data_IF_509003102535
#
_entry.id   IF_509003102535
#
_cell.length_a   1.000
_cell.length_b   1.000
_cell.length_c   1.000
_cell.angle_alpha   90.00
_cell.angle_beta   90.00
_cell.angle_gamma   90.00
#
_symmetry.space_group_name_H-M   'P 1'
#
loop_
_entity.id
_entity.type
_entity.pdbx_description
1 polymer ?
#
# COMPACT_ATOMS: atom_id res chain seq x y z
N UNK A 1 27.47 40.29 43.67
CA UNK A 1 26.00 39.85 43.40
C UNK A 1 25.85 39.24 42.04
N UNK A 2 26.45 37.73 41.86
CA UNK A 2 25.99 36.72 40.85
C UNK A 2 24.73 36.29 40.62
N UNK A 3 24.03 36.86 39.93
CA UNK A 3 22.56 36.28 39.40
C UNK A 3 22.94 35.04 38.46
N UNK A 4 22.65 34.02 38.41
CA UNK A 4 22.96 32.89 37.33
C UNK A 4 20.95 32.82 36.62
N UNK A 5 20.79 33.83 35.68
CA UNK A 5 19.45 33.32 35.32
C UNK A 5 19.56 31.78 34.49
N UNK A 6 18.95 30.81 35.17
CA UNK A 6 18.34 29.12 34.17
C UNK A 6 17.94 29.64 33.11
N UNK A 7 18.05 28.74 32.28
CA UNK A 7 17.13 29.23 30.83
C UNK A 7 16.47 27.84 30.61
N UNK A 8 15.72 27.50 31.27
CA UNK A 8 14.48 26.18 31.01
C UNK A 8 14.44 25.72 29.59
N UNK A 9 15.32 24.99 29.19
CA UNK A 9 14.83 24.42 27.71
C UNK A 9 13.52 23.31 27.55
N UNK A 10 12.36 23.94 27.35
CA UNK A 10 11.52 23.11 26.89
C UNK A 10 11.31 22.37 26.03
N UNK A 11 12.28 20.98 25.93
CA UNK A 11 12.09 20.09 25.20
C UNK A 11 10.37 19.60 24.26
N UNK A 12 10.14 20.47 23.46
CA UNK A 12 8.02 20.09 23.01
C UNK A 12 8.85 18.67 22.17
N UNK A 13 8.74 17.18 22.97
CA UNK A 13 8.68 15.66 21.79
C UNK A 13 7.83 15.80 21.38
N UNK A 14 7.55 16.23 19.83
CA UNK A 14 6.74 16.02 19.12
C UNK A 14 6.71 14.51 18.56
N UNK A 15 5.96 13.90 18.90
CA UNK A 15 5.51 12.23 18.90
C UNK A 15 5.82 12.08 17.38
N UNK A 16 6.68 11.65 16.78
CA UNK A 16 7.06 10.60 15.87
C UNK A 16 5.48 10.06 15.81
N UNK A 17 4.82 9.97 14.61
CA UNK A 17 3.75 9.02 14.75
C UNK A 17 4.64 8.12 13.70
N UNK A 18 4.60 6.59 14.14
CA UNK A 18 5.35 6.32 13.63
C UNK A 18 4.09 5.56 12.29
N UNK A 19 4.24 5.71 11.06
CA UNK A 19 3.42 5.10 9.99
C UNK A 19 3.89 3.58 9.94
N UNK A 20 3.14 2.98 10.01
CA UNK A 20 2.35 1.55 9.43
C UNK A 20 3.32 0.85 8.42
N UNK A 21 3.64 -0.20 8.59
CA UNK A 21 4.58 -0.99 7.66
C UNK A 21 3.79 -2.54 7.16
N UNK A 22 3.90 -2.51 5.73
CA UNK A 22 3.65 -3.32 5.00
C UNK A 22 4.67 -3.80 4.01
N UNK A 23 5.59 -5.09 5.15
CA UNK A 23 6.35 -5.88 3.98
C UNK A 23 6.00 -6.56 2.93
N UNK A 24 6.10 -6.73 1.25
CA UNK A 24 5.74 -7.30 0.52
C UNK A 24 6.84 -8.11 0.20
N UNK A 25 6.81 -9.32 0.19
CA UNK A 25 8.23 -10.14 -0.64
C UNK A 25 7.74 -10.43 -1.98
N UNK A 26 8.72 -9.91 -3.09
CA UNK A 26 8.62 -10.23 -5.02
C UNK A 26 9.04 -10.71 -5.32
N UNK A 27 9.05 -12.04 -6.33
CA UNK A 27 9.65 -12.72 -7.22
C UNK A 27 9.99 -12.12 -8.28
N UNK A 28 10.81 -12.29 -8.47
CA UNK A 28 11.46 -12.53 -10.00
C UNK A 28 9.67 -12.06 -10.88
N UNK A 29 9.50 -11.18 -12.17
CA UNK A 29 8.41 -10.98 -12.99
C UNK A 29 7.57 -10.41 -12.02
N UNK A 30 5.72 -11.30 -12.69
CA UNK A 30 4.74 -10.53 -12.36
C UNK A 30 4.39 -11.07 -10.96
N UNK A 31 3.99 -9.97 -9.91
CA UNK A 31 3.33 -10.35 -8.47
C UNK A 31 2.20 -9.79 -8.48
N UNK A 32 1.43 -10.44 -8.13
CA UNK A 32 -0.09 -9.93 -7.74
C UNK A 32 -0.07 -9.32 -6.32
N UNK A 33 -0.49 -8.11 -5.90
CA UNK A 33 -0.53 -7.56 -4.66
C UNK A 33 -1.63 -6.45 -4.49
N UNK A 34 -1.88 -6.59 -2.65
CA UNK A 34 -2.76 -5.50 -2.33
C UNK A 34 -2.04 -4.85 -1.31
N UNK A 35 -2.42 -3.57 -0.69
CA UNK A 35 -2.06 -2.73 0.22
C UNK A 35 -2.67 -2.84 1.04
N UNK A 36 -2.19 -2.90 2.45
CA UNK A 36 -2.67 -3.40 4.07
C UNK A 36 -2.37 -1.63 4.98
N UNK A 37 -1.90 -0.98 3.98
CA UNK A 37 -1.40 1.02 3.97
C UNK A 37 -1.82 1.30 3.37
N UNK A 38 -2.56 3.08 3.44
CA UNK A 38 -2.64 3.73 2.48
C UNK A 38 -0.94 4.35 2.41
N UNK A 39 -0.26 3.61 1.09
CA UNK A 39 0.83 4.46 0.84
C UNK A 39 1.22 6.09 0.75
N UNK A 40 2.37 6.56 1.72
CA UNK A 40 2.65 7.63 1.97
C UNK A 40 3.12 7.96 0.37
N UNK A 41 3.89 6.57 -0.69
CA UNK A 41 4.95 7.35 -1.77
C UNK A 41 3.50 7.10 -2.78
N UNK A 42 4.32 7.69 -4.12
CA UNK A 42 3.41 7.60 -5.02
C UNK A 42 4.18 6.06 -5.66
N UNK A 43 3.19 5.99 -7.12
CA UNK A 43 3.28 4.66 -7.61
C UNK A 43 5.17 4.99 -8.29
N UNK A 44 5.44 6.06 -8.80
CA UNK A 44 6.43 6.25 -9.02
C UNK A 44 7.92 6.26 -8.03
N UNK A 45 7.47 7.49 -6.76
CA UNK A 45 7.86 7.34 -5.59
C UNK A 45 8.46 6.07 -4.75
N UNK A 46 7.61 5.06 -5.24
CA UNK A 46 7.90 3.32 -4.68
C UNK A 46 8.83 2.99 -5.70
N UNK A 47 9.12 2.91 -6.95
CA UNK A 47 10.16 2.32 -7.88
C UNK A 47 11.37 2.88 -7.54
N UNK A 48 11.28 4.32 -7.22
CA UNK A 48 12.86 5.45 -6.89
C UNK A 48 13.18 4.43 -5.65
N UNK A 49 12.10 4.42 -4.86
CA UNK A 49 12.96 3.98 -3.25
C UNK A 49 13.26 2.41 -3.31
N UNK A 50 12.59 1.37 -4.60
CA UNK A 50 12.93 0.27 -4.70
C UNK A 50 13.19 -0.32 -6.20
N UNK A 51 14.48 -0.28 -6.80
CA UNK A 51 15.15 -0.29 -7.77
C UNK A 51 15.07 -1.79 -7.97
N UNK A 52 14.15 -2.75 -7.45
CA UNK A 52 14.12 -3.97 -7.91
C UNK A 52 12.75 -4.11 -8.71
N UNK A 53 11.95 -2.79 -8.49
CA UNK A 53 10.46 -2.86 -8.94
C UNK A 53 10.88 -2.14 -10.74
N UNK A 54 10.48 -3.12 -11.34
CA UNK A 54 10.40 -2.36 -13.04
C UNK A 54 9.18 -1.63 -13.08
N UNK A 55 7.99 -2.12 -13.02
CA UNK A 55 6.55 -1.83 -13.12
C UNK A 55 6.16 -1.66 -12.24
N UNK A 56 4.26 -1.24 -11.97
CA UNK A 56 3.54 -1.30 -11.12
C UNK A 56 2.15 -0.84 -12.09
N UNK A 57 0.97 -1.89 -11.82
CA UNK A 57 0.02 -2.08 -12.78
C UNK A 57 -0.98 -1.84 -12.32
N UNK A 58 -1.91 -0.73 -12.84
CA UNK A 58 -3.66 -1.21 -11.89
C UNK A 58 -4.58 -1.62 -13.38
N UNK A 59 -5.60 -2.26 -13.05
CA UNK A 59 -6.47 -2.75 -14.09
C UNK A 59 -7.28 -1.29 -13.84
N UNK A 60 -8.06 -0.77 -14.87
CA UNK A 60 -8.77 0.09 -15.01
C UNK A 60 -9.76 -0.24 -15.50
N UNK A 61 -11.35 -1.15 -15.33
CA UNK A 61 -12.61 -1.36 -16.05
C UNK A 61 -12.50 -0.14 -16.41
N UNK A 62 -12.63 1.36 -16.34
CA UNK A 62 -13.36 2.43 -16.81
C UNK A 62 -12.56 2.95 -18.08
N UNK A 63 -11.08 2.45 -18.22
CA UNK A 63 -10.74 2.49 -19.50
C UNK A 63 -10.11 1.61 -20.05
N UNK A 64 -10.80 0.29 -19.50
CA UNK A 64 -11.04 -0.46 -20.44
C UNK A 64 -9.34 -1.38 -20.23
N UNK A 65 -8.55 -0.80 -19.63
CA UNK A 65 -6.78 -1.20 -19.79
C UNK A 65 -6.16 -1.28 -18.69
N UNK A 66 -4.88 -1.48 -18.59
CA UNK A 66 -4.10 -1.24 -17.55
C UNK A 66 -3.52 -0.02 -17.48
N UNK A 67 -3.43 0.60 -16.28
CA UNK A 67 -3.01 1.84 -15.77
C UNK A 67 -1.43 1.75 -15.69
N UNK A 68 0.12 2.17 -15.80
CA UNK A 68 0.90 1.70 -15.42
C UNK A 68 1.86 2.85 -14.70
N UNK A 69 3.04 2.79 -14.35
CA UNK A 69 3.65 3.80 -13.97
C UNK A 69 4.49 3.85 -15.05
N UNK A 70 4.59 3.17 -16.13
CA UNK A 70 5.87 3.88 -17.50
C UNK A 70 5.05 4.62 -18.42
N UNK A 71 3.70 4.38 -18.30
CA UNK A 71 2.93 5.77 -18.87
C UNK A 71 2.49 7.09 -18.45
N UNK A 72 2.90 6.23 -16.85
CA UNK A 72 2.27 7.65 -15.98
C UNK A 72 0.89 7.78 -15.93
N UNK A 73 -0.01 6.83 -16.05
CA UNK A 73 -1.58 7.22 -16.01
C UNK A 73 -1.65 6.47 -14.46
N UNK A 74 -0.55 5.73 -14.17
CA UNK A 74 -1.16 5.52 -12.05
C UNK A 74 -0.55 6.64 -11.91
N UNK A 75 -1.50 7.45 -10.99
CA UNK A 75 -0.84 8.34 -10.26
C UNK A 75 -0.81 8.07 -8.91
N UNK A 76 -1.76 7.11 -8.08
CA UNK A 76 -2.00 7.13 -7.06
C UNK A 76 -2.17 5.25 -6.67
N UNK A 77 -2.38 5.12 -5.72
CA UNK A 77 -2.41 4.09 -4.93
C UNK A 77 -3.34 4.00 -3.74
N UNK A 78 -4.50 2.93 -3.99
CA UNK A 78 -5.64 2.97 -3.05
C UNK A 78 -6.31 1.38 -2.18
N UNK A 79 -6.97 1.84 -1.10
CA UNK A 79 -7.48 0.86 -1.26
C UNK A 79 -8.26 -0.16 -1.61
N UNK A 80 -8.48 -1.12 -1.29
CA UNK A 80 -9.41 -2.54 -1.97
C UNK A 80 -8.89 -2.36 -3.56
N UNK A 81 -7.50 -2.28 -3.79
CA UNK A 81 -7.54 -2.62 -5.34
C UNK A 81 -6.68 -3.34 -5.20
N UNK A 82 -6.35 -4.52 -5.97
CA UNK A 82 -5.54 -5.46 -6.50
C UNK A 82 -4.52 -4.67 -7.16
N UNK A 83 -3.20 -4.71 -7.49
CA UNK A 83 -2.12 -4.26 -8.06
C UNK A 83 -1.49 -5.44 -8.99
N UNK A 84 -0.50 -5.34 -9.79
CA UNK A 84 0.64 -6.08 -10.18
C UNK A 84 2.10 -5.45 -10.40
N UNK A 85 2.72 -6.01 -9.45
CA UNK A 85 4.16 -5.24 -9.27
C UNK A 85 5.22 -6.42 -10.14
N UNK A 86 5.41 -6.03 -11.30
CA UNK A 86 6.76 -6.31 -12.20
C UNK A 86 8.22 -6.15 -11.08
N UNK A 87 8.46 -7.17 -10.79
CA UNK A 87 10.25 -7.11 -10.44
C UNK A 87 11.26 -7.63 -11.28
N UNK A 88 12.50 -6.54 -11.30
CA UNK A 88 13.38 -7.31 -12.23
C UNK A 88 14.19 -8.67 -11.46
N UNK A 89 14.23 -8.39 -10.10
CA UNK A 89 15.01 -9.47 -9.25
C UNK A 89 13.66 -9.69 -8.28
N UNK A 90 14.74 -10.86 -7.23
CA UNK A 90 13.79 -11.27 -5.98
C UNK A 90 13.89 -10.06 -4.99
N UNK A 91 12.98 -9.66 -4.22
CA UNK A 91 13.32 -8.40 -3.48
C UNK A 91 12.22 -8.86 -2.25
N UNK A 92 12.35 -8.04 -1.25
CA UNK A 92 11.26 -7.51 0.22
C UNK A 92 11.59 -6.05 0.00
N UNK A 93 10.12 -5.59 -0.06
CA UNK A 93 10.05 -3.84 -0.45
C UNK A 93 9.42 -3.61 1.22
N UNK A 94 8.99 -2.89 1.75
CA UNK A 94 8.88 -2.19 2.81
C UNK A 94 8.08 -0.60 2.31
N UNK A 95 6.65 -0.60 2.62
CA UNK A 95 6.06 0.27 1.93
C UNK A 95 5.23 0.98 3.14
N UNK A 96 5.66 1.84 3.66
CA UNK A 96 5.00 3.03 4.98
C UNK A 96 3.81 3.63 4.64
N UNK A 97 2.87 3.91 5.35
CA UNK A 97 1.73 4.23 5.23
C UNK A 97 0.65 4.23 6.71
N UNK A 98 -0.39 4.94 5.95
CA UNK A 98 -1.42 4.93 7.23
C UNK A 98 -1.67 3.58 7.03
N UNK A 99 -2.68 2.95 8.61
CA UNK A 99 -3.18 1.42 8.08
C UNK A 99 -4.60 1.32 7.60
N UNK A 100 -5.04 0.81 6.73
CA UNK A 100 -6.10 0.47 6.41
C UNK A 100 -7.42 -0.52 7.30
N UNK A 101 -8.41 0.13 8.12
CA UNK A 101 -8.82 -0.22 9.25
C UNK A 101 -9.90 -1.31 8.53
N UNK A 102 -10.70 -0.34 7.19
CA UNK A 102 -11.82 -0.96 6.31
C UNK A 102 -11.12 -0.91 4.93
N UNK A 103 -11.72 -2.19 4.35
CA UNK A 103 -11.69 -2.00 2.95
C UNK A 103 -13.47 -1.66 2.84
N UNK A 104 -13.46 -0.15 2.20
CA UNK A 104 -14.47 0.49 1.68
C UNK A 104 -15.34 -0.04 0.91
N UNK A 105 -16.17 0.04 0.28
CA UNK A 105 -17.43 -0.39 -0.09
C UNK A 105 -16.36 -0.62 -1.88
N UNK A 106 -16.26 -2.28 -2.44
CA UNK A 106 -15.98 -2.49 -3.51
C UNK A 106 -17.14 -2.56 -4.59
N UNK A 107 -17.04 -1.42 -5.31
CA UNK A 107 -18.38 -1.08 -6.24
C UNK A 107 -17.84 -2.01 -7.55
N UNK A 108 -18.33 -3.51 -7.88
CA UNK A 108 -17.35 -3.91 -9.48
C UNK A 108 -18.58 -3.64 -10.19
N UNK A 109 -17.85 -3.42 -11.65
CA UNK A 109 -18.14 -3.16 -13.08
C UNK A 109 -17.96 -3.84 -13.86
N UNK A 110 -18.96 -3.61 -14.73
CA UNK A 110 -19.49 -5.36 -15.88
C UNK A 110 -17.89 -5.28 -16.80
N UNK A 111 -17.76 -7.10 -16.44
CA UNK A 111 -16.45 -7.31 -17.35
C UNK A 111 -15.36 -7.41 -16.27
N UNK A 112 -14.04 -7.18 -16.29
CA UNK A 112 -12.83 -7.72 -15.69
C UNK A 112 -12.63 -6.51 -14.37
N UNK A 113 -12.68 -6.56 -13.20
CA UNK A 113 -12.17 -6.43 -11.90
C UNK A 113 -10.86 -6.93 -10.98
N UNK A 114 -9.91 -6.23 -11.35
CA UNK A 114 -8.79 -6.64 -10.22
C UNK A 114 -8.66 -5.57 -8.59
N UNK A 115 -9.64 -6.60 -8.23
CA UNK A 115 -9.36 -6.48 -6.34
C UNK A 115 -8.56 -7.24 -5.82
N UNK A 116 -8.49 -6.49 -4.67
CA UNK A 116 -7.25 -6.71 -3.85
C UNK A 116 -7.99 -6.63 -2.23
N UNK A 117 -7.54 -7.23 -0.87
CA UNK A 117 -7.43 -7.22 0.25
C UNK A 117 -6.89 -6.27 1.15
N UNK A 118 -7.31 -5.16 1.44
CA UNK A 118 -6.54 -4.27 1.94
C UNK A 118 -6.68 -4.02 3.37
N UNK A 119 -7.03 -5.42 3.61
CA UNK A 119 -6.69 -5.70 5.48
C UNK A 119 -5.74 -7.08 5.82
N UNK A 120 -5.60 -6.57 6.58
CA UNK A 120 -4.55 -7.77 7.44
C UNK A 120 -5.31 -8.91 7.87
N UNK A 121 -5.08 -9.81 7.28
CA UNK A 121 -6.11 -11.11 7.63
C UNK A 121 -5.47 -12.12 8.60
N UNK A 122 -5.87 -12.34 10.02
CA UNK A 122 -5.61 -13.15 10.49
C UNK A 122 -5.34 -14.67 10.06
N UNK A 123 -4.75 -15.31 10.76
CA UNK A 123 -4.44 -17.15 9.53
C UNK A 123 -5.63 -17.76 9.82
N UNK A 124 -6.18 -17.81 8.76
CA UNK A 124 -7.99 -18.08 8.54
C UNK A 124 -7.71 -18.91 7.20
N UNK A 125 -8.70 -19.83 7.42
CA UNK A 125 -8.79 -21.02 6.00
C UNK A 125 -9.64 -19.92 5.18
N UNK A 126 -9.33 -19.92 4.05
CA UNK A 126 -10.03 -19.40 2.44
C UNK A 126 -11.13 -19.62 3.01
N UNK A 127 -11.86 -20.93 3.16
CA UNK A 127 -13.47 -20.91 3.76
C UNK A 127 -14.08 -20.28 4.90
N UNK A 128 -13.32 -20.35 5.85
CA UNK A 128 -13.70 -19.32 6.68
C UNK A 128 -13.54 -17.99 6.92
N UNK A 129 -12.86 -17.30 5.22
CA UNK A 129 -12.23 -15.55 5.01
C UNK A 129 -13.81 -15.55 4.32
N UNK A 130 -14.20 -16.52 3.29
CA UNK A 130 -15.69 -16.22 2.45
C UNK A 130 -16.64 -16.10 3.92
N UNK A 131 -16.62 -17.32 4.58
CA UNK A 131 -17.64 -16.81 5.75
C UNK A 131 -18.39 -15.48 6.24
N UNK A 132 -17.04 -15.67 6.84
CA UNK A 132 -16.45 -14.23 7.80
C UNK A 132 -17.09 -12.52 6.68
N UNK A 133 -17.12 -12.77 5.30
CA UNK A 133 -17.11 -11.77 5.05
C UNK A 133 -18.54 -11.90 3.56
N UNK A 134 -19.39 -12.63 3.56
CA UNK A 134 -20.43 -12.93 3.11
C UNK A 134 -21.52 -12.39 3.97
N UNK A 135 -21.96 -11.25 3.52
CA UNK A 135 -23.00 -10.31 3.92
C UNK A 135 -24.01 -11.42 2.93
N UNK A 136 -24.89 -11.76 3.80
CA UNK A 136 -26.66 -12.07 3.47
C UNK A 136 -27.09 -10.64 2.90
#
# INVERSE_FOLDING_TARGET
MRVFLSMSILICAAGIAHADQQIISLKQGFNFVSFTVAPDATPAGLKQQNAAIGEIYLYSAAAGSFLSTLDGTLASINAGKGYIIYANSVASITVSGTAVTAAGTMNLKAGFNLIGISKTLSSVKFSELILNNSSV
#
